data_IF_835750794099
#
_entry.id   IF_835750794099
#
_cell.length_a   1.000
_cell.length_b   1.000
_cell.length_c   1.000
_cell.angle_alpha   90.00
_cell.angle_beta   90.00
_cell.angle_gamma   90.00
#
_symmetry.space_group_name_H-M   'P 1'
#
loop_
_entity.id
_entity.type
_entity.pdbx_description
1 polymer ?
#
# COMPACT_ATOMS: atom_id res chain seq x y z
N UNK A 1 35.65 -2.94 36.65
CA UNK A 1 35.72 -3.48 35.41
C UNK A 1 34.18 -3.12 35.09
N UNK A 2 33.32 -2.11 34.53
CA UNK A 2 31.99 -1.64 34.31
C UNK A 2 31.98 -1.91 32.92
N UNK A 3 31.53 -2.91 32.30
CA UNK A 3 31.25 -2.29 30.86
C UNK A 3 29.77 -1.83 30.44
N UNK A 4 30.19 -1.06 30.14
CA UNK A 4 29.02 -0.16 29.70
C UNK A 4 27.97 -0.95 28.55
N UNK A 5 26.88 -1.79 28.51
CA UNK A 5 26.54 -2.39 28.06
C UNK A 5 25.88 -0.59 26.73
N UNK A 6 26.18 -0.79 26.04
CA UNK A 6 25.89 0.24 24.48
C UNK A 6 24.42 -0.62 24.49
N UNK A 7 23.74 -0.25 24.96
CA UNK A 7 22.33 -0.76 24.12
C UNK A 7 22.03 0.05 23.05
N UNK A 8 22.27 -0.48 21.76
CA UNK A 8 22.01 0.06 20.43
C UNK A 8 20.90 -0.01 20.72
N UNK A 9 21.04 1.56 20.56
CA UNK A 9 19.22 2.60 19.86
C UNK A 9 18.96 2.21 18.38
N UNK A 10 18.28 0.66 18.67
CA UNK A 10 17.92 0.23 17.22
C UNK A 10 16.68 1.27 17.13
N UNK A 11 16.30 2.34 16.00
CA UNK A 11 15.55 2.77 15.61
C UNK A 11 14.03 2.06 15.66
N UNK A 12 13.63 2.21 16.81
CA UNK A 12 12.43 1.57 17.40
C UNK A 12 11.35 2.12 16.32
N UNK A 13 11.46 1.72 15.00
CA UNK A 13 10.17 2.16 14.28
C UNK A 13 9.08 1.43 14.92
N UNK A 14 8.06 2.63 15.36
CA UNK A 14 6.99 2.30 15.77
C UNK A 14 5.92 1.93 14.81
N UNK A 15 5.89 0.59 14.67
CA UNK A 15 5.39 -0.22 13.89
C UNK A 15 3.42 0.06 13.34
N UNK A 16 3.20 0.57 14.71
CA UNK A 16 1.71 1.12 14.78
C UNK A 16 1.60 2.23 14.42
N UNK A 17 2.53 3.87 14.69
CA UNK A 17 2.33 4.42 13.77
C UNK A 17 2.66 4.47 12.27
N UNK A 18 3.24 3.70 11.68
CA UNK A 18 3.86 3.57 10.17
C UNK A 18 2.55 3.20 10.04
N UNK A 19 1.65 1.92 10.02
CA UNK A 19 0.09 1.17 10.27
C UNK A 19 -1.09 2.50 9.88
N UNK A 20 -0.45 3.60 10.83
CA UNK A 20 -2.11 4.11 11.29
C UNK A 20 -1.96 4.99 10.10
N UNK A 21 -0.69 5.87 9.37
CA UNK A 21 -0.29 6.49 8.09
C UNK A 21 -0.35 5.71 6.95
N UNK A 22 -0.06 4.38 6.97
CA UNK A 22 -0.46 3.59 5.81
C UNK A 22 -2.17 3.76 5.46
N UNK A 23 -2.52 3.58 6.27
CA UNK A 23 -4.29 3.46 6.92
C UNK A 23 -4.66 4.91 6.13
N UNK A 24 -4.20 5.78 6.47
CA UNK A 24 -4.52 7.08 5.72
C UNK A 24 -4.44 7.21 4.67
N UNK A 25 -3.48 6.97 4.24
CA UNK A 25 -3.23 7.36 3.09
C UNK A 25 -4.18 6.44 1.90
N UNK A 26 -4.20 5.10 2.50
CA UNK A 26 -5.23 4.38 1.90
C UNK A 26 -6.70 4.64 1.53
N UNK A 27 -7.15 5.35 2.90
CA UNK A 27 -8.44 5.54 2.86
C UNK A 27 -8.55 7.22 2.38
N UNK A 28 -7.26 8.04 1.92
CA UNK A 28 -7.63 9.36 1.25
C UNK A 28 -7.99 8.82 -0.56
N UNK A 29 -6.97 7.34 -0.91
CA UNK A 29 -6.90 6.61 -2.32
C UNK A 29 -8.31 6.05 -2.44
N UNK A 30 -8.91 5.62 -1.09
CA UNK A 30 -10.55 4.95 -1.33
C UNK A 30 -11.03 5.34 -0.32
N UNK A 31 -11.84 6.40 -0.46
CA UNK A 31 -13.01 6.55 0.60
C UNK A 31 -14.16 6.00 1.21
N UNK A 32 -14.46 4.75 0.03
CA UNK A 32 -15.88 4.29 0.59
C UNK A 32 -14.68 2.91 1.37
N UNK A 33 -14.96 2.59 2.32
CA UNK A 33 -14.53 1.31 3.12
C UNK A 33 -14.11 0.26 2.44
N UNK A 34 -15.64 -0.09 1.83
CA UNK A 34 -15.23 -1.60 1.29
C UNK A 34 -14.21 -1.66 -0.16
N UNK A 35 -13.94 -0.63 -0.39
CA UNK A 35 -12.51 -0.30 -1.22
C UNK A 35 -10.83 -0.51 -0.86
N UNK A 36 -11.18 -0.93 0.59
CA UNK A 36 -10.14 -0.48 1.34
C UNK A 36 -9.20 -1.94 1.85
N UNK A 37 -10.78 -3.18 1.22
CA UNK A 37 -10.36 -4.18 2.56
C UNK A 37 -9.40 -5.15 1.14
N UNK A 38 -8.52 -5.81 1.18
CA UNK A 38 -7.43 -6.50 1.10
C UNK A 38 -5.97 -5.76 0.59
N UNK A 39 -6.07 -4.30 0.49
CA UNK A 39 -5.25 -3.02 0.28
C UNK A 39 -3.86 -2.85 1.48
N UNK A 40 -2.81 -2.82 1.67
CA UNK A 40 -2.10 -2.99 2.31
C UNK A 40 -1.16 -1.28 2.10
N UNK A 41 -1.19 -1.11 0.62
CA UNK A 41 -0.79 0.64 -0.04
C UNK A 41 -1.96 0.71 -0.54
N UNK A 42 -1.90 2.10 -0.76
CA UNK A 42 -2.67 3.00 -2.10
C UNK A 42 -1.32 4.41 -1.83
N UNK A 43 -0.58 4.30 -2.80
CA UNK A 43 0.07 5.98 -2.67
C UNK A 43 0.24 6.39 -4.30
N UNK A 44 -0.37 7.86 -4.80
CA UNK A 44 -0.66 8.30 -5.60
C UNK A 44 0.82 9.12 -5.48
N UNK A 45 1.37 8.85 -6.83
CA UNK A 45 2.60 10.15 -6.70
C UNK A 45 2.23 10.51 -8.51
N UNK A 46 2.02 11.98 -8.70
CA UNK A 46 1.68 12.68 -9.70
C UNK A 46 0.48 11.71 -10.08
N UNK A 47 0.45 11.43 -11.67
CA UNK A 47 -0.41 10.47 -12.46
C UNK A 47 -0.53 9.13 -11.97
N UNK A 48 0.43 8.94 -11.75
CA UNK A 48 0.46 7.51 -11.30
C UNK A 48 -0.15 7.07 -9.77
N UNK A 49 -0.40 5.26 -9.62
CA UNK A 49 -1.29 4.86 -8.68
C UNK A 49 -0.27 3.63 -8.06
N UNK A 50 0.42 3.38 -6.75
CA UNK A 50 0.93 2.54 -6.32
C UNK A 50 0.09 1.60 -5.86
N UNK A 51 -0.24 0.58 -5.98
CA UNK A 51 -1.02 -0.51 -4.90
C UNK A 51 -0.10 -1.37 -4.55
N UNK A 52 -0.22 -2.32 -3.52
CA UNK A 52 0.23 -3.33 -2.60
C UNK A 52 -1.31 -4.01 -2.10
N UNK A 53 -1.18 -5.21 -2.33
CA UNK A 53 -2.74 -5.91 -2.01
C UNK A 53 -2.53 -6.75 -1.66
N UNK A 54 -3.37 -7.45 -1.02
CA UNK A 54 -3.03 -9.12 -0.35
C UNK A 54 -3.95 -10.46 -1.26
N UNK A 55 -3.34 -11.05 -2.25
CA UNK A 55 -4.17 -11.56 -3.44
C UNK A 55 -5.14 -12.71 -2.83
N UNK A 56 -4.68 -12.77 -1.42
CA UNK A 56 -6.20 -13.91 -0.63
C UNK A 56 -7.60 -13.09 0.13
N UNK A 57 -7.29 -11.86 -0.42
CA UNK A 57 -8.46 -11.04 0.17
C UNK A 57 -8.87 -10.36 -0.58
N UNK A 58 -8.21 -9.93 -1.75
CA UNK A 58 -8.87 -9.44 -2.90
C UNK A 58 -8.42 -9.63 -4.50
N UNK A 59 -8.64 -9.69 -5.02
CA UNK A 59 -9.10 -9.62 -6.60
C UNK A 59 -8.09 -9.00 -7.84
N UNK A 60 -7.18 -9.69 -8.47
CA UNK A 60 -6.72 -8.30 -8.86
C UNK A 60 -7.19 -7.34 -9.50
N UNK A 61 -8.79 -8.02 -10.57
CA UNK A 61 -9.53 -7.68 -10.99
C UNK A 61 -10.63 -6.67 -10.12
N UNK A 62 -10.54 -6.73 -8.80
CA UNK A 62 -11.38 -5.77 -8.01
C UNK A 62 -10.45 -4.75 -7.66
N UNK A 63 -9.07 -4.98 -7.56
CA UNK A 63 -7.99 -3.58 -7.43
C UNK A 63 -7.97 -2.98 -9.41
N UNK A 64 -7.72 -3.72 -9.73
CA UNK A 64 -7.86 -2.65 -10.88
C UNK A 64 -9.58 -1.75 -11.18
N UNK A 65 -10.84 -2.05 -10.86
CA UNK A 65 -12.00 -1.43 -10.76
C UNK A 65 -11.63 -0.78 -9.96
N UNK A 66 -10.72 -0.39 -9.05
CA UNK A 66 -11.20 0.44 -7.68
C UNK A 66 -9.93 1.32 -8.56
N UNK A 67 -8.74 1.27 -9.19
CA UNK A 67 -7.63 2.09 -9.49
C UNK A 67 -8.10 2.74 -10.62
N UNK A 68 -9.12 1.87 -11.29
CA UNK A 68 -9.91 3.27 -12.78
C UNK A 68 -11.05 4.22 -11.99
N UNK A 69 -11.61 3.96 -10.98
CA UNK A 69 -12.37 4.44 -10.20
C UNK A 69 -11.93 5.64 -9.91
N UNK A 70 -10.83 5.43 -9.32
CA UNK A 70 -9.74 6.56 -8.52
C UNK A 70 -8.96 7.54 -9.66
N UNK A 71 -8.54 7.00 -11.10
CA UNK A 71 -8.34 7.38 -11.76
C UNK A 71 -9.36 8.73 -12.50
N UNK A 72 -11.01 8.28 -12.56
CA UNK A 72 -11.76 9.06 -13.33
C UNK A 72 -12.30 10.20 -12.45
N UNK A 73 -11.88 9.75 -10.80
CA UNK A 73 -12.08 10.86 -9.92
C UNK A 73 -11.29 11.69 -9.47
N UNK A 74 -9.99 12.13 -10.20
CA UNK A 74 -9.12 12.86 -10.01
C UNK A 74 -9.11 13.37 -11.72
N UNK A 75 -9.94 12.89 -12.55
CA UNK A 75 -9.83 13.95 -13.85
C UNK A 75 -9.16 13.22 -14.62
N UNK A 76 -8.35 12.12 -14.79
CA UNK A 76 -7.93 10.84 -15.59
C UNK A 76 -8.48 9.71 -15.70
N UNK A 77 -9.10 9.81 -16.30
CA UNK A 77 -9.81 8.33 -17.09
C UNK A 77 -9.43 7.29 -17.36
N UNK A 78 -8.28 7.41 -17.92
CA UNK A 78 -7.16 6.48 -18.86
C UNK A 78 -6.64 5.51 -17.54
N UNK A 79 -6.87 4.20 -17.16
CA UNK A 79 -6.07 3.57 -16.06
C UNK A 79 -5.05 2.85 -17.36
N UNK A 80 -3.68 3.39 -17.20
CA UNK A 80 -2.79 2.43 -18.14
C UNK A 80 -1.93 1.50 -16.78
N UNK A 81 -1.72 0.32 -16.93
CA UNK A 81 -0.47 -0.07 -16.42
C UNK A 81 0.71 0.46 -16.56
N UNK A 82 2.05 1.43 -16.16
CA UNK A 82 3.06 1.79 -15.73
C UNK A 82 4.29 0.54 -15.49
N UNK A 83 3.70 -0.23 -14.30
CA UNK A 83 4.65 -1.25 -14.10
C UNK A 83 3.63 -2.31 -13.52
N UNK A 84 4.41 -3.71 -14.51
CA UNK A 84 3.06 -5.08 -14.77
C UNK A 84 3.39 -5.19 -13.09
N UNK A 85 1.89 -6.10 -12.77
CA UNK A 85 1.89 -6.60 -10.84
C UNK A 85 3.06 -7.77 -11.35
N UNK A 86 3.49 -7.42 -9.69
CA UNK A 86 4.77 -8.36 -9.34
C UNK A 86 4.86 -8.69 -7.73
N UNK A 87 5.22 -9.78 -7.42
CA UNK A 87 4.94 -10.58 -6.53
C UNK A 87 5.88 -9.86 -5.58
N UNK A 88 5.49 -9.49 -4.18
CA UNK A 88 6.37 -8.83 -3.02
C UNK A 88 5.71 -9.52 -1.77
N UNK A 89 6.37 -8.55 -0.79
CA UNK A 89 6.39 -9.42 0.38
C UNK A 89 6.27 -7.86 1.60
N UNK A 90 5.45 -8.03 2.09
CA UNK A 90 4.55 -6.92 2.87
C UNK A 90 4.94 -7.59 4.51
N UNK A 91 6.07 -6.68 5.34
CA UNK A 91 5.90 -6.90 6.76
C UNK A 91 4.75 -5.80 7.63
N UNK A 92 3.59 -6.55 8.02
CA UNK A 92 2.70 -6.14 9.14
C UNK A 92 2.98 -5.30 10.00
N UNK A 93 1.98 -4.93 11.13
CA UNK A 93 1.79 -4.16 12.17
C UNK A 93 2.85 -4.93 13.18
N UNK A 94 2.80 -6.48 13.47
CA UNK A 94 2.75 -7.00 14.35
C UNK A 94 4.49 -7.46 14.27
N UNK A 95 4.83 -7.24 12.99
CA UNK A 95 5.97 -7.99 12.61
C UNK A 95 6.23 -9.18 11.54
N UNK A 96 4.80 -9.23 11.53
CA UNK A 96 4.34 -10.91 10.45
C UNK A 96 4.84 -10.11 8.95
N UNK A 97 5.87 -11.22 8.03
CA UNK A 97 5.52 -11.18 6.82
C UNK A 97 4.67 -12.21 5.98
N UNK A 98 4.16 -11.22 5.01
CA UNK A 98 2.69 -11.27 4.26
C UNK A 98 3.56 -11.41 2.99
N UNK A 99 2.93 -12.43 1.86
CA UNK A 99 3.05 -12.91 0.64
C UNK A 99 1.74 -11.55 -0.06
N UNK A 100 2.09 -10.57 -1.00
CA UNK A 100 1.52 -9.38 -1.40
C UNK A 100 1.43 -9.27 -3.07
N UNK A 101 1.21 -8.45 -3.59
CA UNK A 101 1.48 -7.94 -5.02
C UNK A 101 1.75 -6.41 -5.30
N UNK A 102 2.19 -6.39 -5.68
CA UNK A 102 2.35 -4.71 -6.29
C UNK A 102 2.37 -4.13 -7.55
N UNK A 103 1.50 -3.17 -8.34
CA UNK A 103 1.63 -3.00 -9.07
C UNK A 103 1.43 -1.56 -9.16
N UNK A 104 1.81 -0.49 -10.66
CA UNK A 104 2.17 0.73 -10.26
C UNK A 104 0.94 0.98 -11.92
N UNK A 105 0.15 1.84 -11.37
CA UNK A 105 -0.66 2.38 -12.78
C UNK A 105 -0.66 3.86 -12.91
N UNK A 106 -0.92 4.24 -14.52
CA UNK A 106 -0.97 5.76 -14.90
C UNK A 106 -2.48 5.99 -15.21
N UNK A 107 -3.11 7.28 -14.70
CA UNK A 107 -3.85 7.73 -14.91
C UNK A 107 -3.73 9.11 -15.66
N UNK A 108 -4.06 8.65 -17.32
CA UNK A 108 -3.95 10.03 -18.64
C UNK A 108 -5.33 10.12 -18.42
#
# INVERSE_FOLDING_TARGET
MAAAIASVAACSKDLGKVHERRAALVARVFPAEADRTGISLAFPVESHLEIIYFPDEVSHAAIQSRAAAYCKRIGHPTLKVARPLKDTQTTLADGTVRASKGILYDCD
#
